data_IF_535572114384
#
_entry.id   IF_535572114384
#
_cell.length_a   1.000
_cell.length_b   1.000
_cell.length_c   1.000
_cell.angle_alpha   90.00
_cell.angle_beta   90.00
_cell.angle_gamma   90.00
#
_symmetry.space_group_name_H-M   'P 1'
#
loop_
_entity.id
_entity.type
_entity.pdbx_description
1 polymer ?
#
# COMPACT_ATOMS: atom_id res chain seq x y z
N UNK A 1 14.81 -18.89 76.09
CA UNK A 1 15.14 -19.79 76.67
C UNK A 1 13.55 -21.16 77.05
N UNK A 2 13.91 -22.36 76.25
CA UNK A 2 13.79 -23.42 76.77
C UNK A 2 12.60 -23.73 76.77
N UNK A 3 11.94 -25.42 76.36
CA UNK A 3 12.62 -26.68 76.18
C UNK A 3 11.35 -27.23 75.67
N UNK A 4 11.74 -28.01 74.37
CA UNK A 4 11.26 -29.38 74.62
C UNK A 4 10.16 -30.11 74.21
N UNK A 5 9.78 -30.67 73.65
CA UNK A 5 9.87 -32.55 73.09
C UNK A 5 9.57 -32.52 71.59
N UNK A 6 10.13 -32.99 70.35
CA UNK A 6 10.80 -34.51 70.08
C UNK A 6 9.52 -35.52 69.95
N UNK A 7 9.04 -35.88 68.41
CA UNK A 7 9.35 -37.31 68.37
C UNK A 7 9.47 -37.64 66.84
N UNK A 8 10.47 -38.59 66.62
CA UNK A 8 10.90 -39.50 65.12
C UNK A 8 9.82 -40.06 65.09
N UNK A 9 9.26 -40.50 63.71
CA UNK A 9 9.54 -41.77 63.06
C UNK A 9 9.66 -41.52 61.42
N UNK A 10 10.50 -42.45 61.13
CA UNK A 10 10.80 -43.17 59.78
C UNK A 10 10.08 -43.75 59.13
N UNK A 11 10.38 -44.17 57.92
CA UNK A 11 9.45 -44.87 56.98
C UNK A 11 8.78 -44.48 55.90
N UNK A 12 8.53 -44.52 54.85
CA UNK A 12 9.48 -45.61 53.39
C UNK A 12 9.29 -44.93 52.27
N UNK A 13 9.99 -45.23 51.56
CA UNK A 13 10.24 -45.36 49.89
C UNK A 13 9.48 -46.55 49.46
N UNK A 14 8.69 -46.12 48.52
CA UNK A 14 8.47 -47.15 47.12
C UNK A 14 7.25 -46.02 46.01
N UNK A 15 8.05 -46.18 44.90
CA UNK A 15 8.19 -45.89 43.57
C UNK A 15 6.38 -45.76 43.24
N UNK A 16 5.80 -44.83 43.08
CA UNK A 16 4.77 -44.61 41.54
C UNK A 16 5.08 -43.68 41.28
N UNK A 17 6.06 -43.97 39.84
CA UNK A 17 5.97 -42.49 38.62
C UNK A 17 4.34 -43.02 38.32
N UNK A 18 4.12 -41.22 38.27
CA UNK A 18 3.06 -40.74 37.98
C UNK A 18 3.56 -39.90 36.12
N UNK A 19 2.99 -40.64 35.17
CA UNK A 19 2.99 -40.01 33.96
C UNK A 19 1.85 -39.03 33.81
N UNK A 20 3.18 -37.72 34.05
CA UNK A 20 2.18 -36.61 33.45
C UNK A 20 3.41 -35.53 33.33
N UNK A 21 3.87 -35.59 32.13
CA UNK A 21 4.30 -34.19 31.78
C UNK A 21 4.21 -33.79 30.24
N UNK A 22 3.23 -32.65 30.16
CA UNK A 22 3.77 -31.14 28.99
C UNK A 22 2.57 -30.54 28.76
N UNK A 23 2.13 -30.09 30.36
CA UNK A 23 1.33 -28.93 29.79
C UNK A 23 2.14 -28.10 30.59
N UNK A 24 2.92 -26.95 29.78
CA UNK A 24 3.65 -25.54 30.10
C UNK A 24 2.23 -24.82 29.74
N UNK A 25 1.81 -24.35 31.03
CA UNK A 25 0.65 -22.64 30.41
C UNK A 25 1.55 -21.99 29.74
N UNK A 26 1.66 -21.35 28.53
CA UNK A 26 2.11 -20.44 28.00
C UNK A 26 1.47 -19.02 28.29
N UNK A 27 2.61 -17.87 28.46
CA UNK A 27 2.09 -16.64 29.08
C UNK A 27 0.92 -16.33 28.30
N UNK A 28 -0.32 -15.88 28.91
CA UNK A 28 -1.24 -14.61 28.33
C UNK A 28 -1.18 -14.23 27.31
N UNK A 29 -1.10 -14.24 25.89
CA UNK A 29 -0.31 -13.31 24.79
C UNK A 29 0.09 -14.36 23.62
N UNK A 30 0.83 -15.33 23.54
CA UNK A 30 1.50 -16.13 22.72
C UNK A 30 0.20 -17.17 21.77
N UNK A 31 0.30 -17.00 20.92
CA UNK A 31 -0.33 -18.00 19.94
C UNK A 31 -0.21 -19.67 20.03
N UNK A 32 -0.70 -20.14 20.01
CA UNK A 32 -0.46 -21.54 20.32
C UNK A 32 -0.02 -22.38 19.35
N UNK A 33 0.92 -23.06 18.93
CA UNK A 33 1.47 -23.73 17.76
C UNK A 33 0.47 -23.88 16.60
N UNK A 34 -0.86 -24.69 16.93
CA UNK A 34 -2.04 -24.93 16.38
C UNK A 34 -2.41 -23.41 15.60
N UNK A 35 -2.35 -22.68 16.57
CA UNK A 35 -2.91 -21.22 15.66
C UNK A 35 -1.88 -20.59 14.85
N UNK A 36 -0.54 -20.93 15.36
CA UNK A 36 0.42 -20.36 14.35
C UNK A 36 0.27 -21.27 12.57
N UNK A 37 0.16 -22.35 12.89
CA UNK A 37 0.19 -23.05 11.73
C UNK A 37 -1.58 -22.70 11.07
N UNK A 38 -2.55 -22.60 11.44
CA UNK A 38 -3.46 -21.74 10.77
C UNK A 38 -3.34 -20.47 10.42
N UNK A 39 -2.51 -19.51 11.06
CA UNK A 39 -2.30 -18.42 10.80
C UNK A 39 -1.34 -18.70 9.92
N UNK A 40 -0.43 -19.30 9.43
CA UNK A 40 0.21 -19.46 8.25
C UNK A 40 -0.42 -19.70 6.81
N UNK A 41 -1.43 -20.93 7.00
CA UNK A 41 -1.97 -21.19 6.22
C UNK A 41 -3.07 -20.36 5.17
N UNK A 42 -4.11 -19.68 6.37
CA UNK A 42 -4.95 -18.57 6.10
C UNK A 42 -4.40 -17.73 5.41
N UNK A 43 -3.34 -17.37 4.90
CA UNK A 43 -2.59 -16.16 4.23
C UNK A 43 -1.86 -16.71 3.01
N UNK A 44 -1.78 -17.87 2.71
CA UNK A 44 -1.63 -18.11 1.52
C UNK A 44 -2.68 -18.53 0.34
N UNK A 45 -2.53 -18.08 -1.25
CA UNK A 45 -3.00 -18.80 -2.38
C UNK A 45 -3.29 -19.80 -2.42
N UNK A 46 -1.85 -20.69 -2.04
CA UNK A 46 -1.10 -21.65 -2.43
C UNK A 46 -0.93 -22.84 -1.07
N UNK A 47 -1.38 -23.95 -1.42
CA UNK A 47 -1.00 -25.22 -0.51
C UNK A 47 0.34 -25.31 0.03
N UNK A 48 0.39 -24.87 1.43
CA UNK A 48 1.94 -25.21 1.60
C UNK A 48 2.11 -27.15 2.58
N UNK A 49 3.28 -27.47 2.19
CA UNK A 49 3.94 -28.48 2.68
C UNK A 49 4.41 -27.81 3.98
N UNK A 50 4.43 -29.28 4.84
CA UNK A 50 4.93 -29.60 5.92
C UNK A 50 6.71 -28.40 6.37
N UNK A 51 7.44 -29.08 5.64
CA UNK A 51 8.72 -28.25 5.48
C UNK A 51 8.46 -27.15 5.41
N UNK A 52 7.20 -26.20 4.37
CA UNK A 52 7.48 -24.72 4.38
C UNK A 52 6.54 -23.98 5.79
N UNK A 53 5.67 -24.89 6.12
CA UNK A 53 5.34 -24.92 7.54
C UNK A 53 6.54 -24.81 8.40
N UNK A 54 7.46 -25.30 8.98
CA UNK A 54 8.11 -25.28 9.61
C UNK A 54 9.42 -24.21 9.25
N UNK A 55 9.65 -24.05 8.02
CA UNK A 55 10.70 -22.73 7.56
C UNK A 55 10.33 -22.21 7.92
N UNK A 56 8.67 -21.57 7.51
CA UNK A 56 8.24 -20.33 7.65
C UNK A 56 7.87 -19.70 9.26
N UNK A 57 7.92 -21.06 10.14
CA UNK A 57 7.41 -20.77 11.85
C UNK A 57 8.62 -21.11 11.86
N UNK A 58 9.79 -20.71 11.21
CA UNK A 58 11.24 -21.14 12.16
C UNK A 58 11.17 -22.23 13.39
N UNK A 59 10.64 -23.52 13.08
CA UNK A 59 10.50 -24.40 13.94
C UNK A 59 11.87 -25.35 13.74
N UNK A 60 12.66 -25.84 14.92
CA UNK A 60 13.62 -26.20 14.95
C UNK A 60 12.88 -28.01 14.70
N UNK A 61 14.08 -28.75 13.75
CA UNK A 61 13.68 -30.29 13.41
C UNK A 61 12.89 -31.32 14.88
N UNK A 62 13.44 -30.75 16.06
CA UNK A 62 12.67 -31.61 17.23
C UNK A 62 11.15 -31.52 16.91
N UNK A 63 10.35 -29.87 16.18
CA UNK A 63 9.36 -30.21 16.60
C UNK A 63 8.65 -30.77 15.37
N UNK A 64 9.21 -31.56 14.78
CA UNK A 64 8.42 -31.93 13.51
C UNK A 64 7.34 -33.30 13.60
N UNK A 65 7.46 -33.83 14.73
CA UNK A 65 6.58 -35.01 15.82
C UNK A 65 5.32 -33.97 16.08
N UNK A 66 5.61 -33.03 16.91
CA UNK A 66 4.70 -32.64 17.39
C UNK A 66 3.90 -31.68 16.10
N UNK A 67 4.06 -30.77 15.32
CA UNK A 67 3.82 -30.23 13.91
C UNK A 67 2.60 -31.66 13.41
N UNK A 68 3.20 -32.44 13.11
CA UNK A 68 2.37 -34.01 12.09
C UNK A 68 1.42 -34.11 13.16
N UNK A 69 1.79 -34.21 14.52
CA UNK A 69 0.17 -34.25 15.28
C UNK A 69 -0.79 -33.65 15.04
N UNK A 70 -0.52 -32.66 15.37
CA UNK A 70 -1.13 -31.37 15.15
C UNK A 70 -1.88 -30.89 13.70
N UNK A 71 -0.92 -31.03 12.75
CA UNK A 71 -1.64 -30.92 11.36
C UNK A 71 -3.01 -32.14 11.09
N UNK A 72 -2.50 -33.49 11.55
CA UNK A 72 -3.24 -34.11 11.53
C UNK A 72 -5.00 -34.15 12.59
N UNK A 73 -4.64 -33.06 13.65
CA UNK A 73 -5.33 -33.23 14.52
C UNK A 73 -6.41 -32.07 13.91
N UNK A 74 -6.12 -30.86 12.98
CA UNK A 74 -6.41 -29.61 12.07
C UNK A 74 -7.23 -30.52 11.27
N UNK A 75 -6.82 -31.10 10.65
CA UNK A 75 -7.38 -32.16 9.36
C UNK A 75 -8.60 -32.88 10.29
N UNK A 76 -8.48 -33.89 10.96
CA UNK A 76 -9.20 -33.95 11.59
C UNK A 76 -10.60 -33.73 12.07
N UNK A 77 -10.02 -32.41 12.59
CA UNK A 77 -11.44 -31.24 13.31
C UNK A 77 -11.93 -30.50 12.06
N UNK A 78 -11.36 -30.62 10.74
CA UNK A 78 -12.23 -29.86 9.73
C UNK A 78 -11.66 -28.53 9.62
N UNK A 79 -10.28 -28.00 10.43
CA UNK A 79 -9.88 -26.60 10.36
C UNK A 79 -8.91 -26.50 8.98
N UNK A 80 -8.11 -27.62 8.50
CA UNK A 80 -7.59 -27.61 7.45
C UNK A 80 -7.65 -28.46 6.63
N UNK A 81 -7.69 -28.23 4.89
CA UNK A 81 -7.64 -29.24 4.19
C UNK A 81 -6.36 -30.14 3.24
N UNK A 82 -6.35 -31.28 2.98
CA UNK A 82 -4.64 -32.10 2.67
C UNK A 82 -5.19 -32.36 1.52
N UNK A 83 -4.29 -31.77 0.49
CA UNK A 83 -3.82 -32.74 -0.65
C UNK A 83 -2.81 -32.70 -1.40
N UNK A 84 -2.62 -33.82 -1.80
CA UNK A 84 -0.89 -34.10 -1.87
C UNK A 84 0.10 -34.28 -1.09
N UNK A 85 -0.01 -34.14 0.15
CA UNK A 85 0.86 -33.87 1.08
C UNK A 85 1.10 -32.70 1.56
N UNK A 86 0.34 -31.55 1.13
CA UNK A 86 0.27 -29.96 1.07
C UNK A 86 -1.64 -29.54 2.03
N UNK A 87 -0.91 -28.55 2.97
CA UNK A 87 -2.21 -27.75 3.33
C UNK A 87 -3.22 -26.75 2.97
N UNK A 88 -4.15 -26.62 3.30
CA UNK A 88 -4.74 -25.39 3.01
C UNK A 88 -5.65 -24.91 4.34
N UNK A 89 -6.28 -23.83 4.30
CA UNK A 89 -7.26 -24.04 5.27
C UNK A 89 -8.44 -24.23 4.57
N UNK A 90 -9.68 -25.27 5.58
CA UNK A 90 -10.70 -26.00 4.80
C UNK A 90 -11.92 -24.73 5.07
N UNK A 91 -12.23 -23.62 5.94
CA UNK A 91 -12.43 -22.81 5.94
C UNK A 91 -12.31 -21.57 6.09
N UNK A 92 -12.41 -20.54 6.01
CA UNK A 92 -11.79 -18.74 6.80
C UNK A 92 -12.64 -18.81 7.95
N UNK A 93 -13.07 -19.68 8.73
CA UNK A 93 -14.20 -19.61 10.11
C UNK A 93 -13.16 -18.84 10.58
N UNK A 94 -13.47 -17.87 10.94
CA UNK A 94 -12.45 -17.22 12.20
C UNK A 94 -11.10 -16.70 11.79
N UNK A 95 -10.53 -16.76 10.80
CA UNK A 95 -9.11 -16.30 10.80
C UNK A 95 -9.28 -15.50 8.95
N UNK A 96 -8.80 -14.21 9.00
CA UNK A 96 -9.23 -13.93 7.71
C UNK A 96 -8.12 -12.52 7.75
N UNK A 97 -6.85 -12.48 6.24
CA UNK A 97 -6.08 -11.27 6.23
C UNK A 97 -6.45 -10.14 5.83
N UNK A 98 -6.62 -9.02 6.41
CA UNK A 98 -7.58 -7.89 6.47
C UNK A 98 -6.59 -6.48 6.14
N UNK A 99 -7.15 -5.58 5.54
CA UNK A 99 -6.69 -4.13 5.92
C UNK A 99 -7.18 -3.50 7.13
N UNK A 100 -6.18 -2.91 8.08
CA UNK A 100 -6.92 -1.86 8.94
C UNK A 100 -7.35 -0.41 8.47
N UNK A 101 -8.39 -0.32 9.08
CA UNK A 101 -8.92 1.09 8.65
C UNK A 101 -8.62 2.13 10.31
N UNK A 102 -8.06 2.67 11.12
CA UNK A 102 -8.11 3.42 12.32
C UNK A 102 -8.86 4.39 12.12
N UNK A 103 -9.84 4.96 13.43
CA UNK A 103 -10.46 6.04 13.65
C UNK A 103 -9.69 7.00 14.31
N UNK A 104 -10.14 8.18 14.78
CA UNK A 104 -9.70 9.12 15.81
C UNK A 104 -10.20 9.31 17.19
N UNK A 105 -11.07 7.59 16.98
CA UNK A 105 -11.23 7.62 18.32
C UNK A 105 -10.58 6.30 18.89
N UNK A 106 -9.36 6.06 18.39
CA UNK A 106 -8.38 4.54 18.68
C UNK A 106 -9.20 3.13 18.57
N UNK A 107 -10.24 2.76 17.96
CA UNK A 107 -10.94 1.39 17.12
C UNK A 107 -10.77 1.67 15.72
N UNK A 108 -10.51 0.53 15.31
CA UNK A 108 -10.75 0.03 13.96
C UNK A 108 -11.82 -1.08 12.81
N UNK A 109 -11.79 -0.95 11.58
CA UNK A 109 -12.66 -1.28 10.67
C UNK A 109 -11.17 -1.91 10.37
N UNK A 110 -11.56 -3.56 9.82
CA UNK A 110 -10.77 -4.66 9.19
C UNK A 110 -11.46 -4.96 7.58
N UNK A 111 -11.36 -4.45 6.41
CA UNK A 111 -11.73 -5.42 5.34
C UNK A 111 -10.81 -6.31 5.04
N UNK A 112 -11.85 -7.33 4.77
CA UNK A 112 -11.45 -8.89 4.64
C UNK A 112 -10.55 -9.13 3.29
N UNK A 113 -9.85 -9.35 3.00
CA UNK A 113 -8.92 -10.18 1.34
C UNK A 113 -10.42 -11.23 0.83
N UNK A 114 -10.81 -10.37 -0.34
CA UNK A 114 -12.06 -11.02 -0.90
C UNK A 114 -12.94 -10.85 -0.61
N UNK A 115 -13.68 -10.16 0.24
CA UNK A 115 -14.61 -9.65 1.14
C UNK A 115 -15.65 -9.06 -0.15
N UNK A 116 -16.93 -9.48 -0.32
CA UNK A 116 -17.71 -9.07 -1.15
C UNK A 116 -18.08 -7.43 -1.31
N UNK A 117 -18.01 -6.15 -2.13
CA UNK A 117 -18.29 -5.15 -1.92
C UNK A 117 -19.18 -4.72 -1.23
N UNK A 118 -20.62 -5.37 -0.72
CA UNK A 118 -21.36 -5.18 -0.20
C UNK A 118 -21.44 -5.64 1.29
N UNK A 119 -20.62 -6.46 1.41
CA UNK A 119 -20.40 -7.31 2.94
C UNK A 119 -19.55 -5.81 3.91
N UNK A 120 -20.07 -5.79 5.13
CA UNK A 120 -19.89 -5.18 6.07
C UNK A 120 -18.42 -5.64 6.91
N UNK A 121 -17.26 -4.40 6.70
CA UNK A 121 -16.51 -4.62 7.80
C UNK A 121 -16.58 -5.02 8.76
N UNK A 122 -15.38 -5.72 9.26
CA UNK A 122 -15.15 -6.33 11.03
C UNK A 122 -14.89 -5.26 11.72
N UNK A 123 -15.49 -5.09 12.95
CA UNK A 123 -15.47 -4.09 14.06
C UNK A 123 -14.20 -4.68 14.72
N UNK A 124 -12.88 -3.80 14.67
CA UNK A 124 -12.14 -3.89 15.90
C UNK A 124 -11.97 -2.96 17.21
N UNK A 125 -12.02 -3.38 18.26
CA UNK A 125 -11.81 -2.42 19.56
C UNK A 125 -10.54 -2.32 19.72
N UNK A 126 -10.81 -1.20 20.19
CA UNK A 126 -9.05 -0.67 20.95
C UNK A 126 -7.96 -1.59 21.65
N UNK A 127 -8.76 -2.33 22.18
CA UNK A 127 -7.95 -3.64 23.31
C UNK A 127 -7.79 -4.47 22.13
N UNK A 128 -8.45 -5.07 20.89
CA UNK A 128 -7.96 -6.21 20.05
C UNK A 128 -7.33 -5.63 18.84
N UNK A 129 -6.80 -4.59 18.73
CA UNK A 129 -5.85 -4.09 17.65
C UNK A 129 -4.49 -4.41 17.61
N UNK A 130 -4.17 -5.12 19.01
CA UNK A 130 -2.56 -5.73 19.23
C UNK A 130 -1.20 -4.49 18.01
N UNK A 131 -1.40 -3.73 18.36
CA UNK A 131 -0.78 -2.48 17.94
C UNK A 131 -0.45 -2.26 16.61
N UNK A 132 -1.40 -2.85 15.71
CA UNK A 132 -1.99 -2.37 14.29
C UNK A 132 -2.00 -0.88 13.89
N UNK A 133 -1.46 -0.52 13.01
CA UNK A 133 -1.69 1.31 12.36
C UNK A 133 -2.65 1.14 11.78
N UNK A 134 -3.48 2.38 11.38
CA UNK A 134 -3.87 2.70 9.86
C UNK A 134 -3.50 1.95 8.44
N UNK A 135 -4.02 1.11 7.78
CA UNK A 135 -3.20 0.55 6.55
C UNK A 135 -2.39 -0.38 6.65
N UNK A 136 -2.75 -0.93 7.92
CA UNK A 136 -1.92 -2.39 8.39
C UNK A 136 -2.46 -3.46 7.52
N UNK A 137 -1.71 -3.88 6.91
CA UNK A 137 -2.50 -5.68 6.61
C UNK A 137 -1.59 -6.30 7.80
N UNK A 138 -3.29 -7.11 8.35
CA UNK A 138 -3.44 -7.82 9.69
C UNK A 138 -4.09 -9.33 8.75
N UNK A 139 -3.97 -10.44 10.14
CA UNK A 139 -4.48 -11.46 10.26
C UNK A 139 -5.46 -11.02 11.19
N UNK A 140 -6.46 -11.35 11.30
CA UNK A 140 -7.75 -11.09 12.01
C UNK A 140 -7.88 -12.31 12.61
N UNK A 141 -8.50 -12.22 14.06
CA UNK A 141 -9.54 -13.40 14.26
C UNK A 141 -10.90 -13.04 14.56
N UNK A 142 -12.01 -13.29 13.34
CA UNK A 142 -13.21 -12.75 13.70
C UNK A 142 -14.21 -13.52 14.78
N UNK A 143 -14.71 -12.84 15.37
CA UNK A 143 -15.15 -13.47 16.75
C UNK A 143 -16.74 -13.47 16.43
N UNK A 144 -17.47 -13.80 17.46
CA UNK A 144 -19.25 -14.24 16.88
C UNK A 144 -19.57 -13.11 16.83
N UNK A 145 -20.89 -13.05 15.97
CA UNK A 145 -21.84 -11.52 15.67
C UNK A 145 -22.14 -11.15 17.37
N UNK A 146 -22.19 -10.00 17.91
CA UNK A 146 -22.71 -9.20 18.80
C UNK A 146 -23.79 -9.47 18.54
N UNK A 147 -25.05 -9.19 19.92
CA UNK A 147 -26.30 -9.02 19.79
C UNK A 147 -27.04 -7.93 18.90
N UNK A 148 -26.21 -7.05 18.41
CA UNK A 148 -26.46 -6.22 17.49
C UNK A 148 -26.34 -6.83 15.91
N UNK A 149 -25.89 -7.81 15.44
CA UNK A 149 -25.66 -8.51 14.55
C UNK A 149 -23.91 -7.38 13.71
N UNK A 150 -23.72 -6.98 14.54
CA UNK A 150 -22.13 -6.64 13.71
C UNK A 150 -20.52 -7.73 14.12
N UNK A 151 -20.18 -7.89 13.08
CA UNK A 151 -19.38 -9.35 13.43
C UNK A 151 -17.73 -8.25 14.20
N UNK A 152 -17.54 -8.72 15.11
CA UNK A 152 -16.33 -7.97 15.87
C UNK A 152 -15.02 -9.05 15.71
N UNK A 153 -13.98 -8.78 15.51
CA UNK A 153 -12.35 -9.10 15.00
C UNK A 153 -11.59 -8.80 15.90
N UNK A 154 -10.41 -9.56 16.12
CA UNK A 154 -9.05 -9.04 16.73
C UNK A 154 -7.89 -9.40 16.11
N UNK A 155 -7.09 -8.26 16.42
CA UNK A 155 -5.60 -8.60 15.50
C UNK A 155 -4.82 -9.56 16.40
N UNK A 156 -4.31 -10.80 15.50
CA UNK A 156 -3.62 -12.12 15.78
C UNK A 156 -2.27 -11.21 15.76
N UNK A 157 -2.13 -10.85 14.43
CA UNK A 157 -0.76 -10.58 14.02
C UNK A 157 -0.57 -9.27 12.99
N UNK A 158 0.14 -8.46 12.59
CA UNK A 158 0.19 -7.47 11.91
C UNK A 158 1.52 -8.38 11.06
N UNK A 159 1.07 -8.77 9.14
CA UNK A 159 1.76 -9.07 8.70
C UNK A 159 2.17 -8.19 7.38
N UNK A 160 1.81 -6.70 7.29
CA UNK A 160 2.72 -6.33 6.52
C UNK A 160 2.37 -4.53 7.10
N UNK A 161 3.16 -3.88 7.49
CA UNK A 161 3.24 -2.09 8.27
C UNK A 161 2.76 -1.94 6.71
N UNK A 162 2.09 -0.30 6.75
CA UNK A 162 1.35 0.21 5.70
C UNK A 162 2.49 1.52 6.15
N UNK A 163 2.96 2.08 7.13
CA UNK A 163 4.27 2.92 6.76
C UNK A 163 5.38 2.03 7.40
N UNK A 164 6.51 2.71 6.90
CA UNK A 164 7.73 2.19 7.34
C UNK A 164 8.84 3.41 6.84
N UNK A 165 7.98 4.19 6.26
CA UNK A 165 8.53 5.25 6.31
C UNK A 165 7.83 6.65 6.51
N UNK A 166 8.49 7.82 7.12
CA UNK A 166 7.56 9.13 7.33
C UNK A 166 8.02 10.17 7.09
N UNK A 167 7.52 11.51 6.78
CA UNK A 167 8.42 12.54 7.27
C UNK A 167 7.53 13.20 8.38
N UNK A 168 8.39 14.33 9.07
CA UNK A 168 7.63 14.67 10.61
C UNK A 168 8.98 15.66 10.92
N UNK A 169 8.71 16.32 11.84
CA UNK A 169 9.68 17.40 12.42
C UNK A 169 10.57 16.46 13.88
N UNK A 170 11.42 17.03 13.54
CA UNK A 170 12.83 16.44 14.88
C UNK A 170 12.34 16.97 16.03
N UNK A 171 12.41 17.01 16.67
CA UNK A 171 12.72 17.64 18.40
C UNK A 171 13.61 16.64 19.87
N UNK A 172 14.88 17.45 19.29
CA UNK A 172 16.08 17.06 20.17
C UNK A 172 16.21 17.31 21.03
N UNK A 173 16.74 15.74 21.88
CA UNK A 173 16.82 15.30 23.04
C UNK A 173 18.13 15.22 23.56
N UNK A 174 18.65 15.01 25.05
CA UNK A 174 19.99 15.23 25.60
C UNK A 174 20.62 13.18 25.15
N UNK A 175 19.76 12.25 24.77
CA UNK A 175 19.87 10.89 24.10
C UNK A 175 19.50 10.57 22.87
N UNK A 176 19.04 11.37 22.49
CA UNK A 176 18.69 11.50 20.46
C UNK A 176 17.52 12.13 20.72
N UNK A 177 16.44 12.05 19.82
CA UNK A 177 15.78 12.65 19.91
C UNK A 177 13.80 11.98 19.25
N UNK A 178 12.81 12.94 18.95
CA UNK A 178 11.52 12.68 19.12
C UNK A 178 11.31 12.78 17.40
N UNK A 179 10.77 12.29 16.45
CA UNK A 179 10.07 12.52 15.57
C UNK A 179 8.78 12.75 15.64
N UNK A 180 8.25 13.91 15.16
CA UNK A 180 6.65 13.93 15.28
C UNK A 180 5.90 13.88 13.70
N UNK A 181 5.47 12.60 13.74
CA UNK A 181 4.92 12.69 12.15
C UNK A 181 4.58 13.99 11.68
N UNK A 182 4.26 14.47 10.23
CA UNK A 182 3.43 15.00 9.76
C UNK A 182 1.89 14.66 9.52
N UNK A 183 1.72 13.27 9.47
CA UNK A 183 0.47 12.45 9.43
C UNK A 183 -0.72 12.87 10.70
N UNK A 184 -1.57 13.66 11.16
CA UNK A 184 -1.95 13.54 12.29
C UNK A 184 -2.71 12.21 12.59
N UNK A 185 -2.65 11.38 11.40
CA UNK A 185 -3.22 10.03 11.81
C UNK A 185 -2.71 8.94 12.46
N UNK A 186 -1.21 9.44 12.37
CA UNK A 186 -0.48 8.42 13.00
C UNK A 186 -0.44 9.25 14.83
N UNK A 187 -0.77 8.42 15.72
CA UNK A 187 -1.02 9.45 16.78
C UNK A 187 0.20 8.70 17.65
N UNK A 188 1.58 8.98 17.16
CA UNK A 188 3.03 8.42 17.60
C UNK A 188 3.98 9.35 17.56
N UNK A 189 4.98 9.22 18.22
CA UNK A 189 6.12 9.82 17.94
C UNK A 189 7.12 8.80 17.68
N UNK A 190 8.14 9.08 17.22
CA UNK A 190 9.31 7.72 16.77
C UNK A 190 10.52 8.69 17.35
N UNK A 191 11.14 7.62 18.38
CA UNK A 191 12.09 7.75 19.18
C UNK A 191 13.78 7.27 18.27
N UNK A 192 14.42 8.80 17.62
CA UNK A 192 15.12 8.50 17.11
C UNK A 192 16.68 8.14 17.97
N UNK A 193 17.27 7.53 17.92
CA UNK A 193 18.34 7.42 18.64
C UNK A 193 19.91 8.50 18.54
N UNK A 194 20.65 9.04 19.07
CA UNK A 194 21.46 9.73 18.63
C UNK A 194 22.55 9.33 17.52
N UNK A 195 23.20 8.18 17.96
CA UNK A 195 24.03 7.75 16.30
C UNK A 195 22.90 7.23 15.14
N UNK A 196 21.82 7.27 15.13
CA UNK A 196 20.76 7.24 13.99
C UNK A 196 20.25 8.87 13.71
N UNK A 197 20.67 9.77 14.13
CA UNK A 197 19.86 11.33 14.17
C UNK A 197 20.05 11.99 12.78
N UNK A 198 21.79 11.23 11.93
CA UNK A 198 22.29 11.99 11.34
C UNK A 198 22.45 13.47 11.63
N UNK A 199 22.80 13.96 12.64
CA UNK A 199 23.13 14.80 13.28
C UNK A 199 22.05 15.91 12.82
N UNK A 200 20.54 15.74 12.79
CA UNK A 200 19.98 15.98 12.53
C UNK A 200 19.57 17.45 14.15
N UNK A 201 19.34 18.63 13.09
CA UNK A 201 19.02 20.36 14.09
C UNK A 201 17.77 19.58 14.98
N UNK A 202 17.59 20.91 15.58
CA UNK A 202 16.02 20.51 16.60
C UNK A 202 15.29 21.28 15.80
N UNK A 203 13.57 20.99 15.60
CA UNK A 203 13.11 21.67 14.29
C UNK A 203 13.20 21.44 13.12
N UNK A 204 14.19 20.56 12.53
CA UNK A 204 14.41 20.65 10.89
C UNK A 204 12.93 19.00 10.69
N UNK A 205 12.60 19.21 9.19
CA UNK A 205 11.66 18.43 8.71
C UNK A 205 13.24 16.86 8.29
N UNK A 206 12.22 16.02 8.32
CA UNK A 206 13.54 14.72 8.32
C UNK A 206 12.79 13.32 8.13
N UNK A 207 12.76 12.96 6.91
CA UNK A 207 12.57 11.53 6.28
C UNK A 207 12.98 10.56 7.48
N UNK A 208 12.43 9.53 8.33
CA UNK A 208 12.65 8.83 8.94
C UNK A 208 12.18 7.41 8.29
N UNK A 209 12.93 6.37 8.74
CA UNK A 209 12.67 4.87 8.55
C UNK A 209 12.35 4.42 10.00
N UNK A 210 10.84 3.70 10.44
CA UNK A 210 10.52 2.97 11.30
C UNK A 210 11.61 1.67 11.43
N UNK A 211 12.50 1.27 12.25
CA UNK A 211 13.57 0.42 12.46
C UNK A 211 12.70 -0.85 13.07
N UNK A 212 12.05 -0.19 14.31
CA UNK A 212 11.15 -1.01 15.06
C UNK A 212 9.89 -0.38 15.73
N UNK A 213 8.05 -1.07 15.29
CA UNK A 213 7.42 -0.60 15.68
C UNK A 213 6.89 -0.61 17.07
N UNK A 214 8.17 -1.26 17.79
CA UNK A 214 7.91 -0.91 19.85
C UNK A 214 6.50 -2.23 19.98
N UNK A 215 6.02 -1.82 20.72
CA UNK A 215 5.21 -2.80 21.62
C UNK A 215 3.93 -1.46 22.14
N UNK A 216 2.56 -1.85 23.07
CA UNK A 216 1.61 -1.23 23.34
C UNK A 216 2.29 -0.68 24.63
N UNK A 217 3.45 -0.70 24.99
CA UNK A 217 4.37 0.21 26.41
C UNK A 217 5.22 0.76 26.24
N UNK A 218 6.19 0.68 24.78
CA UNK A 218 7.35 1.49 24.18
C UNK A 218 6.92 1.61 22.70
N UNK A 219 6.58 3.19 22.16
CA UNK A 219 6.73 3.21 20.67
C UNK A 219 7.60 2.83 20.28
N UNK A 220 7.51 3.45 18.68
CA UNK A 220 8.05 2.94 17.46
C UNK A 220 9.72 3.76 17.79
N UNK A 221 10.73 3.05 17.54
CA UNK A 221 11.56 3.43 17.02
C UNK A 221 12.59 3.73 15.86
N UNK A 222 13.17 4.41 15.10
CA UNK A 222 13.75 4.54 14.00
C UNK A 222 15.21 5.32 13.72
N UNK A 223 15.49 5.50 12.40
CA UNK A 223 16.46 6.43 12.08
C UNK A 223 16.42 7.31 10.54
N UNK A 224 17.00 8.56 10.98
CA UNK A 224 16.41 9.48 9.75
C UNK A 224 17.83 8.88 8.59
N UNK A 225 16.65 8.84 7.68
CA UNK A 225 17.44 9.03 6.57
C UNK A 225 17.67 9.98 5.51
N UNK A 226 16.78 10.86 5.84
CA UNK A 226 17.33 12.40 5.22
C UNK A 226 17.15 13.57 5.64
N UNK A 227 17.74 14.65 6.25
CA UNK A 227 17.30 15.85 6.30
C UNK A 227 17.01 17.31 5.48
N UNK A 228 15.41 16.96 5.32
CA UNK A 228 14.55 17.73 4.14
C UNK A 228 15.24 19.23 4.27
N UNK A 229 15.05 20.08 5.88
CA UNK A 229 15.71 21.29 6.31
C UNK A 229 14.47 22.15 6.91
N UNK A 230 14.47 23.12 6.55
CA UNK A 230 13.41 23.92 7.19
C UNK A 230 11.92 23.60 7.18
N UNK A 231 11.04 23.24 8.04
CA UNK A 231 9.49 22.82 7.51
C UNK A 231 8.78 23.65 7.40
N UNK A 232 9.23 25.58 7.17
CA UNK A 232 8.31 26.50 6.74
C UNK A 232 8.71 26.73 5.37
N UNK A 233 9.34 26.16 4.68
CA UNK A 233 9.39 26.20 3.17
C UNK A 233 9.02 25.70 2.42
N UNK A 234 8.46 26.31 1.19
CA UNK A 234 7.57 25.86 0.20
C UNK A 234 8.03 24.15 -0.32
N UNK A 235 9.53 24.40 -0.85
CA UNK A 235 10.00 23.52 -1.21
C UNK A 235 10.20 21.95 -0.21
N UNK A 236 10.58 22.14 1.02
CA UNK A 236 10.41 21.38 2.08
C UNK A 236 8.95 20.25 2.17
N UNK A 237 7.70 21.42 2.18
CA UNK A 237 6.56 21.33 2.63
C UNK A 237 6.19 20.81 1.20
N UNK A 238 6.43 20.57 0.05
CA UNK A 238 6.12 19.65 -1.27
C UNK A 238 7.11 18.52 -1.12
N UNK A 239 7.81 18.47 -0.35
CA UNK A 239 8.67 17.19 -0.40
C UNK A 239 7.92 16.39 0.51
N UNK A 240 7.62 16.84 1.26
CA UNK A 240 6.72 15.82 2.74
C UNK A 240 5.89 15.90 1.90
N UNK A 241 5.03 16.40 1.38
CA UNK A 241 3.58 16.20 0.56
C UNK A 241 3.85 14.81 -0.43
N UNK A 242 4.82 15.38 -1.11
CA UNK A 242 5.02 13.80 -2.25
C UNK A 242 5.64 12.54 -1.30
N UNK A 243 6.45 12.65 -0.05
CA UNK A 243 6.70 11.21 0.70
C UNK A 243 5.29 10.72 1.28
N UNK A 244 4.58 11.48 1.70
CA UNK A 244 3.10 11.25 2.43
C UNK A 244 2.31 10.52 1.59
N UNK A 245 1.92 11.05 0.37
CA UNK A 245 0.98 10.66 -0.80
C UNK A 245 1.87 9.57 -1.39
N UNK A 246 2.70 9.28 -1.47
CA UNK A 246 3.70 8.29 -1.88
C UNK A 246 3.91 8.58 -3.26
N UNK A 247 4.24 9.87 -3.77
CA UNK A 247 4.84 10.45 -5.16
C UNK A 247 5.65 10.34 -5.39
N UNK A 248 5.87 9.98 -6.96
CA UNK A 248 7.39 9.31 -7.39
C UNK A 248 7.53 10.71 -8.38
N UNK A 249 8.62 11.13 -8.83
CA UNK A 249 8.99 11.82 -9.79
C UNK A 249 9.57 10.85 -10.84
N UNK A 250 10.31 9.59 -10.85
CA UNK A 250 11.26 9.03 -11.43
C UNK A 250 10.54 8.33 -12.03
N UNK A 251 10.88 7.72 -13.60
CA UNK A 251 10.15 6.39 -14.27
C UNK A 251 11.18 5.08 -13.71
N UNK A 252 10.14 4.05 -13.95
CA UNK A 252 11.45 3.14 -14.17
C UNK A 252 12.10 2.78 -15.14
N UNK A 253 12.82 2.28 -15.10
CA UNK A 253 14.12 2.35 -16.68
C UNK A 253 13.65 1.29 -17.88
N UNK A 254 12.59 0.43 -17.33
CA UNK A 254 11.69 -0.24 -18.18
C UNK A 254 10.68 0.71 -18.92
N UNK A 255 10.10 1.57 -18.40
CA UNK A 255 9.18 3.09 -19.46
C UNK A 255 9.83 3.90 -20.08
N UNK A 256 11.00 4.35 -19.28
CA UNK A 256 12.17 5.09 -20.25
C UNK A 256 12.60 4.82 -21.99
N UNK A 257 12.75 2.86 -21.54
CA UNK A 257 13.49 2.40 -22.59
C UNK A 257 12.56 2.28 -23.90
N UNK A 258 11.03 1.90 -22.92
CA UNK A 258 10.12 1.73 -24.01
C UNK A 258 9.66 3.05 -24.66
N UNK A 259 9.65 4.01 -23.90
CA UNK A 259 9.18 5.78 -24.62
C UNK A 259 10.40 5.77 -25.79
N UNK A 260 11.80 5.73 -25.36
CA UNK A 260 13.09 6.24 -26.19
C UNK A 260 12.85 5.02 -27.63
N UNK A 261 12.10 4.05 -27.54
CA UNK A 261 12.04 3.00 -28.62
C UNK A 261 10.94 3.88 -29.58
N UNK A 262 9.96 4.82 -29.26
CA UNK A 262 8.80 5.34 -29.72
C UNK A 262 9.08 6.17 -30.99
N UNK A 263 8.86 6.33 -31.88
CA UNK A 263 9.21 7.12 -33.30
C UNK A 263 8.23 7.98 -33.81
N UNK A 264 8.36 9.09 -34.24
CA UNK A 264 7.69 10.12 -34.44
C UNK A 264 6.28 9.53 -36.09
N UNK A 265 5.20 9.73 -36.23
CA UNK A 265 4.50 9.23 -37.09
C UNK A 265 4.95 10.50 -38.39
N UNK A 266 5.82 9.54 -39.19
CA UNK A 266 6.08 10.53 -40.40
C UNK A 266 4.92 10.57 -41.43
N UNK A 267 4.15 9.48 -41.96
CA UNK A 267 3.24 9.36 -42.88
C UNK A 267 1.92 9.86 -42.55
N UNK A 268 0.58 10.11 -42.85
CA UNK A 268 -0.15 9.26 -42.32
C UNK A 268 -1.33 8.48 -42.92
N UNK A 269 -1.22 7.66 -41.59
CA UNK A 269 -2.05 6.14 -42.15
C UNK A 269 -3.21 5.98 -42.70
N UNK A 270 -3.17 5.21 -43.61
CA UNK A 270 -4.92 4.90 -44.41
C UNK A 270 -5.61 5.23 -44.40
N UNK A 271 -6.04 4.42 -42.69
CA UNK A 271 -6.82 4.76 -41.85
C UNK A 271 -7.29 6.05 -41.34
N UNK A 272 -6.70 7.08 -41.54
CA UNK A 272 -6.31 8.98 -40.87
C UNK A 272 -7.15 9.65 -41.90
N UNK A 273 -7.62 10.20 -41.07
CA UNK A 273 -7.84 11.90 -42.37
C UNK A 273 -6.63 12.71 -42.01
N UNK A 274 -6.08 12.81 -43.16
CA UNK A 274 -5.57 13.74 -43.34
C UNK A 274 -5.71 15.54 -43.00
N UNK A 275 -5.73 16.33 -42.00
CA UNK A 275 -5.88 17.16 -41.97
C UNK A 275 -5.13 18.55 -41.71
N UNK A 276 -3.88 18.44 -42.41
CA UNK A 276 -2.88 19.38 -42.21
C UNK A 276 -3.10 20.43 -42.89
N UNK A 277 -3.88 20.83 -43.64
CA UNK A 277 -4.24 22.11 -44.19
C UNK A 277 -5.27 22.80 -43.66
N UNK A 278 -5.87 22.18 -42.93
CA UNK A 278 -6.99 22.64 -41.71
C UNK A 278 -5.69 23.71 -40.76
N UNK A 279 -6.20 24.97 -40.51
CA UNK A 279 -5.09 26.00 -40.10
C UNK A 279 -5.36 25.69 -38.54
N UNK A 280 -4.72 24.74 -37.83
CA UNK A 280 -5.20 24.61 -36.68
C UNK A 280 -4.00 24.90 -35.39
N UNK A 281 -4.53 26.07 -34.43
CA UNK A 281 -3.78 26.70 -33.22
C UNK A 281 -3.69 25.91 -32.00
N UNK A 282 -2.73 25.83 -31.18
CA UNK A 282 -3.11 25.86 -29.78
C UNK A 282 -2.62 26.87 -28.97
N UNK A 283 -3.65 26.99 -27.50
CA UNK A 283 -3.67 28.13 -26.82
C UNK A 283 -3.56 28.13 -25.53
N UNK A 284 -2.20 28.03 -25.08
CA UNK A 284 -1.70 27.31 -23.94
C UNK A 284 -0.92 28.41 -22.79
N UNK A 285 -0.85 28.26 -21.61
CA UNK A 285 0.05 29.57 -21.37
C UNK A 285 1.37 29.33 -21.92
N UNK A 286 2.35 30.37 -21.29
CA UNK A 286 3.78 31.19 -22.13
C UNK A 286 4.54 29.96 -21.82
N UNK A 287 4.42 29.06 -20.38
CA UNK A 287 5.56 28.31 -20.42
C UNK A 287 5.02 26.46 -20.40
N UNK A 288 3.78 26.60 -21.22
CA UNK A 288 3.88 25.16 -21.63
C UNK A 288 4.37 24.17 -22.51
N UNK A 289 4.60 23.26 -22.43
CA UNK A 289 5.64 22.23 -23.55
C UNK A 289 4.44 20.88 -23.86
N UNK A 290 3.11 20.50 -22.80
CA UNK A 290 2.37 19.82 -23.56
C UNK A 290 1.50 20.51 -24.37
N UNK A 291 1.30 20.53 -25.39
CA UNK A 291 -0.11 21.00 -26.47
C UNK A 291 -1.43 19.75 -26.14
N UNK A 292 -2.20 19.47 -25.49
CA UNK A 292 -2.97 18.09 -25.73
C UNK A 292 -4.05 18.59 -26.41
N UNK A 293 -4.47 19.64 -27.05
CA UNK A 293 -5.69 20.16 -27.76
C UNK A 293 -4.85 21.45 -28.60
N UNK A 294 -5.65 20.86 -30.12
CA UNK A 294 -5.19 22.16 -31.40
C UNK A 294 -6.89 22.11 -31.64
N UNK A 295 -7.72 23.38 -32.21
CA UNK A 295 -8.53 23.87 -32.73
C UNK A 295 -8.50 24.84 -33.91
N UNK A 296 -9.52 24.70 -34.67
CA UNK A 296 -9.42 25.45 -36.01
C UNK A 296 -11.12 25.85 -35.65
N UNK A 297 -11.13 26.82 -36.98
CA UNK A 297 -12.93 27.03 -36.76
C UNK A 297 -12.72 27.84 -37.87
N UNK A 298 -13.59 27.44 -39.01
CA UNK A 298 -13.97 27.64 -40.20
C UNK A 298 -15.57 28.77 -40.72
N UNK A 299 -15.96 29.35 -41.00
CA UNK A 299 -17.61 29.75 -41.67
C UNK A 299 -17.83 29.05 -42.78
N UNK A 300 -18.82 28.55 -42.44
CA UNK A 300 -20.00 28.46 -43.36
C UNK A 300 -20.95 28.71 -43.92
N UNK A 301 -21.65 28.03 -44.96
CA UNK A 301 -22.92 29.04 -45.09
C UNK A 301 -23.86 28.99 -43.94
N UNK A 302 -23.78 28.39 -43.06
CA UNK A 302 -24.95 28.06 -42.04
C UNK A 302 -24.56 28.53 -40.50
N UNK A 303 -23.17 28.43 -40.59
CA UNK A 303 -22.25 29.17 -39.40
C UNK A 303 -21.39 29.05 -39.09
N UNK A 304 -20.68 27.63 -38.75
CA UNK A 304 -19.43 27.71 -38.51
C UNK A 304 -19.21 26.13 -38.32
N UNK A 305 -17.80 25.78 -38.42
CA UNK A 305 -17.38 24.40 -38.71
C UNK A 305 -15.81 24.30 -37.60
N UNK A 306 -16.02 23.66 -36.63
CA UNK A 306 -15.11 23.47 -35.09
C UNK A 306 -14.22 22.47 -35.61
N UNK A 307 -13.44 22.60 -36.08
CA UNK A 307 -12.33 21.32 -35.54
C UNK A 307 -11.50 21.36 -33.98
N UNK A 308 -11.36 20.12 -32.97
CA UNK A 308 -10.81 20.35 -32.04
C UNK A 308 -10.34 19.00 -32.07
N UNK A 309 -9.20 18.97 -32.41
CA UNK A 309 -7.81 17.93 -32.19
C UNK A 309 -7.47 17.57 -31.10
N UNK A 310 -7.76 16.56 -30.41
CA UNK A 310 -6.55 16.19 -29.42
C UNK A 310 -5.58 14.95 -30.01
N UNK A 311 -4.24 15.54 -28.81
CA UNK A 311 -3.32 14.53 -29.34
C UNK A 311 -3.55 12.89 -29.01
N UNK A 312 -3.08 12.36 -29.97
CA UNK A 312 -3.97 10.67 -29.67
C UNK A 312 -2.85 9.90 -28.82
N UNK A 313 -2.69 10.09 -27.73
CA UNK A 313 -2.02 9.64 -26.98
C UNK A 313 -1.33 8.06 -27.12
N UNK A 314 -2.84 7.30 -27.37
CA UNK A 314 -3.20 5.90 -27.47
C UNK A 314 -2.55 5.23 -28.28
N UNK A 315 -2.04 6.44 -29.79
CA UNK A 315 -1.54 5.78 -30.49
C UNK A 315 -0.15 5.27 -30.51
N UNK A 316 1.22 6.00 -29.18
CA UNK A 316 1.73 5.44 -28.38
C UNK A 316 2.05 4.57 -27.29
N UNK A 317 0.77 4.70 -26.53
CA UNK A 317 0.49 3.80 -25.48
C UNK A 317 -0.89 2.96 -25.17
N UNK A 318 -0.06 1.85 -26.15
CA UNK A 318 -0.77 0.59 -26.45
C UNK A 318 -1.10 -0.04 -24.47
N UNK A 319 -2.71 -0.48 -24.60
CA UNK A 319 -2.76 -1.06 -23.50
C UNK A 319 -2.20 -2.05 -23.31
N UNK A 320 -1.66 -2.30 -22.05
CA UNK A 320 -0.73 -3.59 -20.92
C UNK A 320 0.67 -2.97 -21.60
N UNK A 321 1.34 -2.10 -22.28
CA UNK A 321 2.84 -1.92 -22.15
C UNK A 321 2.92 -1.16 -21.48
N UNK A 322 4.48 -1.31 -20.65
CA UNK A 322 5.54 -0.51 -19.78
C UNK A 322 4.39 0.81 -19.34
N UNK A 323 4.59 1.34 -19.91
CA UNK A 323 4.25 2.97 -20.36
C UNK A 323 3.01 3.11 -19.36
N UNK A 324 2.02 2.33 -20.07
CA UNK A 324 0.18 1.79 -19.89
C UNK A 324 -0.15 1.76 -18.32
N UNK A 325 1.38 0.47 -17.97
CA UNK A 325 1.03 0.54 -16.57
C UNK A 325 1.29 1.37 -15.86
N UNK A 326 1.98 1.59 -16.00
CA UNK A 326 2.82 3.52 -14.92
C UNK A 326 1.97 4.47 -15.04
N UNK A 327 1.09 4.77 -16.12
CA UNK A 327 0.48 5.58 -16.30
C UNK A 327 -0.93 5.67 -15.76
N UNK A 328 -1.57 4.31 -15.90
CA UNK A 328 -2.22 4.15 -14.72
C UNK A 328 -2.21 3.78 -13.39
N UNK A 329 -1.07 3.41 -13.02
CA UNK A 329 -0.72 3.50 -11.43
C UNK A 329 -0.12 5.34 -10.77
N UNK A 330 0.01 6.01 -11.97
CA UNK A 330 0.08 7.63 -11.39
C UNK A 330 -1.17 8.34 -11.25
N UNK A 331 -1.53 7.86 -12.43
CA UNK A 331 -3.73 8.02 -12.53
C UNK A 331 -3.80 9.25 -12.96
N UNK A 332 -2.78 10.45 -12.78
CA UNK A 332 -2.95 11.74 -13.39
C UNK A 332 -1.25 12.86 -13.19
N UNK A 333 -1.08 13.31 -13.83
CA UNK A 333 0.03 14.36 -13.67
C UNK A 333 -0.70 15.32 -12.26
N UNK A 334 0.84 15.21 -11.60
CA UNK A 334 0.16 16.36 -10.17
C UNK A 334 1.31 17.61 -10.50
N UNK A 335 0.68 18.12 -10.22
CA UNK A 335 1.31 19.82 -10.36
C UNK A 335 1.55 20.62 -9.25
N UNK A 336 2.60 20.66 -9.04
CA UNK A 336 2.90 21.76 -7.45
C UNK A 336 3.47 23.19 -7.94
N UNK A 337 3.28 24.16 -7.00
CA UNK A 337 3.72 25.59 -7.28
C UNK A 337 5.06 25.77 -8.53
N UNK A 338 6.20 24.82 -8.53
CA UNK A 338 7.44 24.62 -8.74
C UNK A 338 8.01 23.59 -9.68
N UNK A 339 7.24 22.30 -9.44
CA UNK A 339 7.28 20.92 -9.76
C UNK A 339 5.99 20.24 -10.73
N UNK A 340 6.09 19.51 -11.86
CA UNK A 340 5.41 18.57 -12.57
C UNK A 340 5.99 17.44 -11.88
N UNK A 341 5.20 16.85 -11.42
CA UNK A 341 5.15 14.67 -11.40
C UNK A 341 4.14 14.65 -12.80
N UNK A 342 5.12 14.29 -13.76
CA UNK A 342 4.60 14.17 -14.96
C UNK A 342 3.62 12.51 -15.17
N UNK A 343 2.51 12.04 -15.55
CA UNK A 343 1.96 10.69 -16.10
C UNK A 343 2.82 10.12 -16.70
N UNK A 344 3.34 11.02 -17.98
CA UNK A 344 3.96 10.13 -19.06
C UNK A 344 5.04 10.71 -18.82
N UNK A 345 6.40 9.72 -19.58
CA UNK A 345 7.77 10.36 -19.85
C UNK A 345 7.58 11.58 -20.64
N UNK A 346 8.81 12.87 -20.56
CA UNK A 346 8.68 13.81 -20.96
C UNK A 346 8.53 13.64 -22.70
N UNK A 347 9.60 12.59 -23.11
CA UNK A 347 9.58 11.77 -24.23
C UNK A 347 8.08 12.20 -25.19
N UNK A 348 7.17 11.26 -24.33
CA UNK A 348 6.28 11.53 -24.41
C UNK A 348 5.14 12.68 -24.38
N UNK A 349 5.05 13.52 -23.41
CA UNK A 349 4.34 14.33 -23.47
C UNK A 349 4.64 15.99 -23.77
N UNK A 350 5.92 16.09 -24.12
CA UNK A 350 6.52 17.38 -24.18
C UNK A 350 7.22 16.93 -25.94
N UNK A 351 6.94 16.12 -26.58
CA UNK A 351 6.98 16.04 -28.11
C UNK A 351 6.00 15.07 -28.89
N UNK A 352 6.28 13.77 -28.62
CA UNK A 352 5.55 12.96 -29.77
C UNK A 352 3.96 13.00 -29.60
N UNK A 353 3.29 13.12 -28.08
CA UNK A 353 1.90 13.49 -27.88
C UNK A 353 1.97 14.99 -28.32
N UNK A 354 2.74 16.08 -27.64
CA UNK A 354 2.82 17.52 -28.18
C UNK A 354 2.20 18.12 -29.61
N UNK A 355 1.27 18.48 -29.79
CA UNK A 355 0.97 19.21 -30.98
C UNK A 355 1.76 20.61 -31.21
N UNK A 356 2.94 20.45 -31.03
CA UNK A 356 3.93 21.26 -31.44
C UNK A 356 3.97 22.10 -33.16
N UNK A 357 4.32 23.29 -33.25
CA UNK A 357 3.79 24.16 -34.45
C UNK A 357 4.68 23.55 -35.53
N UNK A 358 4.04 23.13 -36.55
CA UNK A 358 4.87 22.85 -37.67
C UNK A 358 5.44 21.52 -37.89
N UNK A 359 4.84 20.84 -37.15
CA UNK A 359 5.54 19.34 -37.36
C UNK A 359 4.03 18.52 -37.08
N UNK A 360 3.72 17.46 -37.67
CA UNK A 360 2.80 16.49 -38.34
C UNK A 360 2.80 15.64 -37.19
N UNK A 361 1.51 15.35 -36.17
CA UNK A 361 0.99 14.61 -34.92
C UNK A 361 -0.18 13.86 -35.42
N UNK A 362 -0.10 12.82 -34.40
CA UNK A 362 -1.70 12.22 -34.94
C UNK A 362 -2.46 12.50 -33.75
N UNK A 363 -4.10 12.75 -34.09
CA UNK A 363 -4.40 13.36 -33.19
C UNK A 363 -6.05 12.61 -33.53
N UNK A 364 -6.85 12.65 -32.19
CA UNK A 364 -8.43 12.45 -32.13
C UNK A 364 -8.90 13.69 -32.37
N UNK A 365 -9.70 13.67 -33.66
CA UNK A 365 -10.36 15.37 -34.14
C UNK A 365 -12.04 15.21 -33.93
N UNK A 366 -12.88 15.91 -33.04
CA UNK A 366 -14.07 15.98 -32.97
C UNK A 366 -14.08 17.55 -34.14
N UNK A 367 -14.58 16.89 -35.64
CA UNK A 367 -14.94 18.11 -36.35
C UNK A 367 -16.86 18.24 -35.91
N UNK A 368 -17.11 19.06 -35.72
CA UNK A 368 -18.36 19.65 -35.12
C UNK A 368 -18.76 20.99 -35.78
N UNK A 369 -20.42 20.85 -36.37
CA UNK A 369 -20.77 22.01 -37.35
C UNK A 369 -21.84 22.57 -36.61
N UNK A 370 -21.94 24.03 -36.25
CA UNK A 370 -22.92 25.15 -35.51
C UNK A 370 -23.39 25.76 -36.51
N UNK A 371 -24.76 25.78 -36.21
CA UNK A 371 -25.55 27.17 -36.88
C UNK A 371 -25.24 28.63 -35.97
N UNK A 372 -25.14 29.42 -36.81
CA UNK A 372 -24.49 30.97 -36.39
C UNK A 372 -25.10 31.51 -34.76
N UNK A 373 -26.26 31.03 -34.42
CA UNK A 373 -26.87 31.04 -33.19
C UNK A 373 -26.08 30.34 -31.95
N UNK A 374 -25.02 29.33 -32.50
CA UNK A 374 -24.22 27.99 -31.59
C UNK A 374 -25.09 27.18 -31.00
N UNK A 375 -25.99 26.56 -32.07
CA UNK A 375 -26.33 25.21 -31.47
C UNK A 375 -25.88 24.40 -32.31
N UNK A 376 -24.99 22.93 -31.82
CA UNK A 376 -24.57 22.05 -32.77
C UNK A 376 -25.69 21.20 -33.39
N UNK A 377 -25.15 20.68 -34.83
CA UNK A 377 -26.11 19.91 -35.54
C UNK A 377 -25.74 18.85 -35.98
N UNK A 378 -24.43 19.08 -36.34
CA UNK A 378 -23.43 17.26 -36.78
C UNK A 378 -22.31 17.29 -35.87
N UNK A 379 -22.17 16.17 -35.84
CA UNK A 379 -20.13 15.80 -35.07
C UNK A 379 -20.23 14.25 -35.99
N UNK A 380 -18.66 14.37 -36.25
CA UNK A 380 -18.11 13.42 -36.48
C UNK A 380 -16.71 13.59 -35.77
N UNK A 381 -16.30 11.85 -35.74
CA UNK A 381 -15.24 11.83 -34.58
C UNK A 381 -13.86 11.07 -35.76
#
# INVERSE_FOLDING_TARGET
MVKKTSRRQRFDRKNHKSRNRFRRKGSAGEPSLGERILFLLSGQKEPASMAVIMQELALPGSARKAVKELLTTLVKEKKIRQKNKKFLPATNEGLGRATVALTSRGFGFATVEGQKPNEKDIFISSNNLNGASHGDTVLIRILAATSRGRREGQVVRIVKRSVTTLCGVYVAETKGGHLIPDDPKLPFTVFIPRAKSRNAENGTAVLARITEYGTRDKGPTGEILEILGDPLTVAVQMRMAMEKLSLTSSFPAEVLAAAERLEPLTTCDKDRRDLRQVPHVTIDGATAKDFDDAIAVEETADGFRLHVSIADVSYYVRTGSPIDREAYQRGTSVYFPDLVLPMLPERLSNDLCSLVPNQDRPAFSAILDFVRKGRQIRAEF
#
